data_IF_199628807621
#
_entry.id   IF_199628807621
#
_cell.length_a   1.000
_cell.length_b   1.000
_cell.length_c   1.000
_cell.angle_alpha   90.00
_cell.angle_beta   90.00
_cell.angle_gamma   90.00
#
_symmetry.space_group_name_H-M   'P 1'
#
loop_
_entity.id
_entity.type
_entity.pdbx_description
1 polymer ?
#
# COMPACT_ATOMS: atom_id res chain seq x y z
N UNK A 1 -42.02 51.46 15.55
CA UNK A 1 -40.86 51.26 14.77
C UNK A 1 -40.50 49.68 15.10
N UNK A 2 -40.94 48.49 14.81
CA UNK A 2 -40.88 47.37 14.83
C UNK A 2 -40.98 46.67 13.75
N UNK A 3 -42.27 47.60 12.60
CA UNK A 3 -42.94 46.93 11.07
C UNK A 3 -41.53 46.73 10.21
N UNK A 4 -40.30 47.43 10.33
CA UNK A 4 -39.65 47.60 9.23
C UNK A 4 -38.31 46.44 9.52
N UNK A 5 -37.73 45.49 10.17
CA UNK A 5 -37.14 44.71 10.68
C UNK A 5 -37.27 42.99 9.66
N UNK A 6 -38.66 43.21 9.76
CA UNK A 6 -39.65 41.78 9.21
C UNK A 6 -39.68 41.20 7.83
N UNK A 7 -39.59 42.76 7.26
CA UNK A 7 -39.43 42.74 5.94
C UNK A 7 -38.37 42.69 5.27
N UNK A 8 -37.25 43.39 6.04
CA UNK A 8 -35.72 43.15 5.76
C UNK A 8 -35.43 41.59 5.48
N UNK A 9 -35.96 40.75 6.64
CA UNK A 9 -35.60 39.15 6.94
C UNK A 9 -36.29 38.59 5.71
N UNK A 10 -37.29 38.73 5.64
CA UNK A 10 -38.38 37.79 4.37
C UNK A 10 -37.85 38.03 3.18
N UNK A 11 -36.93 39.58 2.98
CA UNK A 11 -36.54 39.67 1.60
C UNK A 11 -34.96 39.01 1.22
N UNK A 12 -34.13 38.60 2.31
CA UNK A 12 -33.17 37.91 2.15
C UNK A 12 -33.67 36.40 1.70
N UNK A 13 -34.37 35.68 2.70
CA UNK A 13 -34.88 34.43 2.51
C UNK A 13 -35.61 34.04 1.25
N UNK A 14 -35.97 35.01 0.34
CA UNK A 14 -36.16 34.57 -0.66
C UNK A 14 -35.08 34.64 -1.90
N UNK A 15 -33.82 35.69 -1.51
CA UNK A 15 -33.12 35.33 -2.79
C UNK A 15 -32.23 33.79 -2.55
N UNK A 16 -32.16 33.49 -0.90
CA UNK A 16 -31.42 32.38 -0.93
C UNK A 16 -32.16 30.90 -1.29
N UNK A 17 -33.65 31.41 -1.32
CA UNK A 17 -34.32 29.91 -2.05
C UNK A 17 -34.68 29.78 -3.46
N UNK A 18 -34.29 31.77 -3.92
CA UNK A 18 -33.98 31.60 -5.70
C UNK A 18 -32.61 31.10 -5.80
N UNK A 19 -31.84 30.91 -5.03
CA UNK A 19 -30.16 30.69 -5.26
C UNK A 19 -30.30 29.29 -5.88
N UNK A 20 -30.98 28.31 -4.99
CA UNK A 20 -30.69 26.77 -4.77
C UNK A 20 -31.58 26.32 -5.55
N UNK A 21 -32.75 27.43 -6.13
CA UNK A 21 -33.56 26.65 -7.32
C UNK A 21 -32.65 26.61 -8.68
N UNK A 22 -31.61 27.52 -9.04
CA UNK A 22 -30.85 27.74 -9.87
C UNK A 22 -29.70 27.23 -10.10
N UNK A 23 -29.09 26.31 -9.67
CA UNK A 23 -27.87 25.40 -9.64
C UNK A 23 -28.97 24.00 -9.78
N UNK A 24 -29.89 24.10 -9.80
CA UNK A 24 -30.69 22.55 -10.22
C UNK A 24 -30.84 22.48 -12.03
N UNK A 25 -30.84 23.02 -12.85
CA UNK A 25 -30.67 23.16 -14.01
C UNK A 25 -29.78 23.36 -15.08
N UNK A 26 -28.67 23.28 -15.01
CA UNK A 26 -27.04 23.30 -15.82
C UNK A 26 -27.04 21.62 -15.87
N UNK A 27 -27.43 20.47 -15.22
CA UNK A 27 -27.04 19.09 -15.70
C UNK A 27 -28.62 18.16 -15.73
N UNK A 28 -29.01 19.19 -17.41
CA UNK A 28 -29.64 18.34 -18.75
C UNK A 28 -29.40 18.75 -19.83
N UNK A 29 -28.70 18.93 -20.70
CA UNK A 29 -29.07 18.32 -22.03
C UNK A 29 -27.15 18.73 -23.05
N UNK A 30 -26.76 17.45 -22.76
CA UNK A 30 -25.80 16.70 -24.03
C UNK A 30 -25.82 15.28 -24.26
N UNK A 31 -27.23 14.78 -24.77
CA UNK A 31 -27.62 13.27 -25.32
C UNK A 31 -27.96 13.23 -26.28
N UNK A 32 -26.68 12.46 -27.34
CA UNK A 32 -27.47 11.98 -28.38
C UNK A 32 -25.89 11.82 -29.29
N UNK A 33 -26.36 10.08 -29.25
CA UNK A 33 -27.20 9.05 -29.25
C UNK A 33 -26.32 7.71 -29.65
N UNK A 34 -26.28 6.65 -29.35
CA UNK A 34 -27.29 5.71 -29.63
C UNK A 34 -27.42 4.04 -28.47
N UNK A 35 -28.44 4.44 -27.77
CA UNK A 35 -29.05 3.44 -27.10
C UNK A 35 -30.41 2.92 -28.08
N UNK A 36 -30.14 2.18 -28.66
CA UNK A 36 -31.00 1.03 -29.36
C UNK A 36 -30.89 -0.30 -28.30
N UNK A 37 -30.91 -0.63 -27.31
CA UNK A 37 -31.03 -1.62 -26.88
C UNK A 37 -31.71 -2.32 -25.56
N UNK A 38 -31.72 -1.00 -24.89
CA UNK A 38 -31.69 -1.08 -23.13
C UNK A 38 -32.87 -1.70 -22.28
N UNK A 39 -34.55 -1.39 -23.36
CA UNK A 39 -35.83 -1.87 -23.04
C UNK A 39 -36.25 -2.82 -22.71
N UNK A 40 -35.74 -3.75 -23.46
CA UNK A 40 -36.40 -4.79 -23.58
C UNK A 40 -35.31 -6.26 -22.17
N UNK A 41 -34.45 -5.30 -21.21
CA UNK A 41 -33.79 -5.92 -20.62
C UNK A 41 -33.83 -5.55 -18.80
N UNK A 42 -35.24 -5.29 -18.49
CA UNK A 42 -35.73 -4.90 -17.18
C UNK A 42 -36.38 -5.51 -16.63
N UNK A 43 -36.51 -7.04 -17.10
CA UNK A 43 -37.54 -8.07 -16.87
C UNK A 43 -36.97 -9.19 -16.53
N UNK A 44 -35.53 -9.13 -16.88
CA UNK A 44 -34.94 -10.76 -16.74
C UNK A 44 -33.83 -10.27 -16.43
N UNK A 45 -33.59 -9.97 -15.19
CA UNK A 45 -32.06 -9.34 -13.98
C UNK A 45 -32.99 -9.74 -12.36
N UNK A 46 -34.21 -10.63 -12.42
CA UNK A 46 -33.60 -11.11 -10.88
C UNK A 46 -32.46 -12.51 -11.20
N UNK A 47 -31.20 -11.65 -11.29
CA UNK A 47 -30.14 -12.48 -10.84
C UNK A 47 -30.03 -12.63 -9.66
N UNK A 48 -31.26 -13.62 -9.44
CA UNK A 48 -30.88 -14.43 -7.83
C UNK A 48 -29.66 -13.94 -6.95
N UNK A 49 -29.57 -13.05 -6.28
CA UNK A 49 -28.74 -12.61 -5.19
C UNK A 49 -28.84 -14.12 -4.26
N UNK A 50 -27.99 -14.60 -4.98
CA UNK A 50 -27.47 -16.50 -4.54
C UNK A 50 -27.06 -15.76 -2.86
N UNK A 51 -27.94 -16.25 -1.83
CA UNK A 51 -27.74 -15.81 -0.47
C UNK A 51 -26.48 -16.94 -0.89
N UNK A 52 -25.20 -16.18 -0.76
CA UNK A 52 -24.15 -16.91 -0.29
C UNK A 52 -23.96 -16.74 0.93
N UNK A 53 -24.11 -17.86 1.86
CA UNK A 53 -23.66 -17.83 3.63
C UNK A 53 -22.56 -17.20 3.65
N UNK A 54 -22.48 -16.46 4.30
CA UNK A 54 -21.68 -14.98 5.03
C UNK A 54 -20.58 -16.35 5.37
N UNK A 55 -20.52 -17.16 6.24
CA UNK A 55 -19.15 -18.26 6.55
C UNK A 55 -20.20 -19.68 5.66
N UNK A 56 -19.41 -20.36 5.12
CA UNK A 56 -19.99 -21.69 5.20
C UNK A 56 -19.61 -22.96 5.85
N UNK A 57 -20.54 -23.23 6.12
CA UNK A 57 -21.22 -24.04 7.35
C UNK A 57 -21.52 -25.61 7.83
N UNK A 58 -21.07 -25.61 6.15
CA UNK A 58 -21.50 -27.74 5.88
C UNK A 58 -20.60 -28.37 6.50
N UNK A 59 -21.06 -29.48 7.41
CA UNK A 59 -19.79 -30.54 7.44
C UNK A 59 -19.06 -30.03 8.69
N UNK A 60 -18.61 -28.84 9.03
CA UNK A 60 -17.83 -28.12 9.64
C UNK A 60 -17.94 -28.17 11.13
N UNK A 61 -16.76 -28.98 11.97
CA UNK A 61 -16.66 -28.53 13.05
C UNK A 61 -16.94 -26.88 13.82
N UNK A 62 -17.87 -27.20 14.92
CA UNK A 62 -18.22 -25.42 15.35
C UNK A 62 -17.68 -25.40 16.99
N UNK A 63 -17.34 -24.47 17.09
CA UNK A 63 -17.22 -23.84 18.49
C UNK A 63 -17.52 -22.64 18.98
N UNK A 64 -18.54 -22.12 20.04
CA UNK A 64 -19.02 -21.23 21.02
C UNK A 64 -17.43 -20.34 20.98
N UNK A 65 -18.29 -18.97 20.07
CA UNK A 65 -17.31 -17.78 19.93
C UNK A 65 -16.97 -17.04 21.29
N UNK A 66 -17.55 -17.05 21.92
CA UNK A 66 -17.44 -16.61 23.86
C UNK A 66 -16.36 -17.68 24.07
N UNK A 67 -16.48 -18.62 24.20
CA UNK A 67 -15.09 -20.01 24.45
C UNK A 67 -13.64 -19.29 23.55
N UNK A 68 -14.58 -19.82 22.30
CA UNK A 68 -13.27 -19.12 21.45
C UNK A 68 -12.14 -17.87 21.88
N UNK A 69 -12.58 -16.70 21.81
CA UNK A 69 -12.27 -15.77 22.53
C UNK A 69 -11.33 -15.69 24.26
N UNK A 70 -11.70 -16.51 24.86
CA UNK A 70 -10.97 -16.84 26.04
C UNK A 70 -9.36 -17.40 25.32
N UNK A 71 -9.53 -18.66 24.63
CA UNK A 71 -9.28 -20.08 24.78
C UNK A 71 -7.78 -19.66 23.01
N UNK A 72 -8.45 -18.37 21.89
CA UNK A 72 -7.82 -18.55 21.22
C UNK A 72 -6.25 -17.72 21.47
N UNK A 73 -5.14 -17.78 20.95
CA UNK A 73 -4.04 -17.50 20.82
C UNK A 73 -4.14 -15.89 20.24
N UNK A 74 -4.55 -16.09 18.98
CA UNK A 74 -4.60 -15.19 18.14
C UNK A 74 -6.13 -14.76 18.01
N UNK A 75 -6.94 -13.75 18.03
CA UNK A 75 -8.03 -13.21 17.41
C UNK A 75 -7.92 -11.83 16.79
N UNK A 76 -8.89 -11.74 15.61
CA UNK A 76 -9.10 -10.27 14.72
C UNK A 76 -10.15 -10.37 14.26
N UNK A 77 -10.75 -9.01 13.52
CA UNK A 77 -11.52 -8.17 12.56
C UNK A 77 -10.88 -9.04 11.47
N UNK A 78 -11.70 -9.33 10.64
CA UNK A 78 -11.09 -9.59 8.76
C UNK A 78 -12.39 -9.16 8.30
N UNK A 79 -12.46 -8.43 6.70
CA UNK A 79 -13.58 -8.24 5.72
C UNK A 79 -13.41 -8.81 4.77
N UNK A 80 -14.03 -8.81 4.19
CA UNK A 80 -14.32 -9.17 2.33
C UNK A 80 -15.46 -8.40 1.55
N UNK A 81 -14.62 -7.72 1.10
CA UNK A 81 -16.14 -6.53 0.44
C UNK A 81 -16.89 -5.98 1.67
N UNK A 82 -17.92 -6.47 1.66
CA UNK A 82 -19.11 -5.60 2.87
C UNK A 82 -18.96 -6.73 3.60
N UNK A 83 -18.73 -7.99 3.56
CA UNK A 83 -19.10 -9.02 4.79
C UNK A 83 -18.03 -8.82 6.28
N UNK A 84 -18.24 -8.79 7.25
CA UNK A 84 -17.34 -8.23 8.16
C UNK A 84 -17.39 -9.85 9.15
N UNK A 85 -16.17 -10.33 9.24
CA UNK A 85 -15.85 -11.48 10.18
C UNK A 85 -14.87 -11.74 11.53
N UNK A 86 -15.30 -12.60 12.33
CA UNK A 86 -14.35 -12.51 13.38
C UNK A 86 -13.26 -13.55 13.09
N UNK A 87 -11.95 -13.73 13.02
CA UNK A 87 -11.06 -14.93 13.03
C UNK A 87 -10.40 -15.27 13.90
N UNK A 88 -10.23 -16.84 14.16
CA UNK A 88 -9.98 -17.24 15.98
C UNK A 88 -8.74 -18.43 15.24
N UNK A 89 -7.22 -17.97 15.71
CA UNK A 89 -6.38 -19.36 15.95
C UNK A 89 -6.08 -19.68 16.79
N UNK A 90 -6.62 -21.13 17.01
CA UNK A 90 -7.08 -22.34 18.17
C UNK A 90 -5.77 -23.31 17.96
N UNK A 91 -5.85 -23.54 18.85
CA UNK A 91 -5.13 -25.17 19.18
C UNK A 91 -5.23 -26.08 20.27
N UNK A 92 -5.83 -26.99 20.03
CA UNK A 92 -6.09 -28.26 21.19
C UNK A 92 -4.63 -28.70 21.99
N UNK A 93 -3.86 -28.96 21.21
CA UNK A 93 -2.78 -29.40 22.11
C UNK A 93 -1.32 -28.17 22.00
N UNK A 94 -1.93 -27.38 22.33
CA UNK A 94 -1.15 -26.10 22.74
C UNK A 94 -0.05 -26.30 23.89
N UNK A 95 0.97 -26.11 23.75
CA UNK A 95 1.97 -25.99 25.04
C UNK A 95 3.30 -24.96 24.84
N UNK A 96 2.49 -24.21 26.59
CA UNK A 96 3.82 -22.90 26.66
C UNK A 96 4.72 -23.62 27.09
N UNK A 97 6.19 -23.36 26.81
CA UNK A 97 7.51 -23.14 27.27
C UNK A 97 7.77 -21.76 27.60
N UNK A 98 8.96 -21.79 28.42
CA UNK A 98 9.96 -20.57 28.44
C UNK A 98 10.78 -21.15 27.68
N UNK A 99 11.44 -19.57 26.67
CA UNK A 99 12.75 -19.78 26.14
C UNK A 99 13.85 -19.14 26.85
N UNK A 100 15.07 -19.12 27.54
CA UNK A 100 15.93 -18.12 27.96
C UNK A 100 16.50 -17.56 26.93
N UNK A 101 17.15 -18.40 25.62
CA UNK A 101 17.77 -18.43 24.69
C UNK A 101 18.00 -17.20 24.13
N UNK A 102 17.19 -16.04 24.25
CA UNK A 102 16.96 -14.48 23.42
C UNK A 102 16.90 -13.46 24.70
N UNK A 103 17.57 -13.46 25.82
CA UNK A 103 17.57 -12.52 26.82
C UNK A 103 16.68 -11.57 27.02
N UNK A 104 15.37 -12.54 27.13
CA UNK A 104 14.27 -11.49 27.19
C UNK A 104 13.19 -13.02 27.58
N UNK A 105 12.37 -13.19 28.49
CA UNK A 105 11.94 -14.60 29.21
C UNK A 105 10.92 -14.55 28.30
N UNK A 106 11.23 -15.14 27.21
CA UNK A 106 9.91 -14.97 25.93
C UNK A 106 9.03 -16.42 26.02
N UNK A 107 7.31 -16.15 26.33
CA UNK A 107 7.20 -17.33 26.05
C UNK A 107 6.85 -17.75 24.31
N UNK A 108 7.00 -18.97 24.21
CA UNK A 108 6.68 -19.58 23.45
C UNK A 108 5.46 -20.60 23.53
N UNK A 109 4.40 -20.50 22.44
CA UNK A 109 3.70 -21.23 22.44
C UNK A 109 3.44 -22.49 21.29
N UNK A 110 3.90 -23.60 21.46
CA UNK A 110 4.02 -24.44 20.36
C UNK A 110 2.73 -25.59 19.94
N UNK A 111 1.96 -25.58 19.11
CA UNK A 111 0.82 -26.62 19.00
C UNK A 111 0.22 -26.88 17.93
N UNK A 112 -0.67 -27.71 17.16
CA UNK A 112 -1.20 -27.99 15.91
C UNK A 112 -2.50 -26.94 15.63
N UNK A 113 -2.47 -25.41 15.35
CA UNK A 113 -3.34 -24.62 14.97
C UNK A 113 -4.57 -24.80 14.16
N UNK A 114 -5.83 -24.60 14.08
CA UNK A 114 -6.68 -24.66 13.22
C UNK A 114 -7.45 -23.16 12.98
N UNK A 115 -7.75 -22.36 11.50
CA UNK A 115 -8.68 -21.27 11.88
C UNK A 115 -9.99 -21.19 11.87
N UNK A 116 -10.52 -20.65 12.86
CA UNK A 116 -12.12 -20.47 12.89
C UNK A 116 -12.39 -19.70 12.43
N UNK A 117 -13.19 -19.19 12.08
CA UNK A 117 -13.94 -18.50 11.26
C UNK A 117 -15.80 -18.45 11.69
N UNK A 118 -15.77 -16.99 12.16
CA UNK A 118 -17.50 -16.49 12.54
C UNK A 118 -17.94 -15.04 11.48
N UNK A 119 -19.10 -14.98 10.97
CA UNK A 119 -19.35 -13.77 11.20
C UNK A 119 -19.43 -12.81 12.26
N UNK A 120 -19.43 -11.37 11.78
CA UNK A 120 -19.08 -10.81 13.08
C UNK A 120 -20.66 -10.58 14.45
N UNK A 121 -20.24 -10.52 15.34
CA UNK A 121 -20.89 -11.09 16.41
C UNK A 121 -22.10 -12.30 16.43
N UNK A 122 -21.66 -13.19 15.30
CA UNK A 122 -22.11 -14.77 15.77
C UNK A 122 -21.74 -15.33 16.88
N UNK A 123 -22.38 -16.31 17.28
CA UNK A 123 -22.10 -17.16 18.59
C UNK A 123 -21.82 -18.37 18.46
N UNK A 124 -21.37 -18.67 16.98
CA UNK A 124 -20.78 -20.08 16.72
C UNK A 124 -19.48 -19.87 15.39
N UNK A 125 -18.65 -20.45 15.31
CA UNK A 125 -17.72 -20.32 14.52
C UNK A 125 -17.48 -21.33 14.01
N UNK A 126 -16.70 -21.60 12.85
CA UNK A 126 -16.69 -23.13 11.95
C UNK A 126 -15.02 -22.73 11.48
N UNK A 127 -14.97 -23.97 11.66
CA UNK A 127 -13.47 -24.78 11.85
C UNK A 127 -13.46 -24.73 10.32
N UNK A 128 -11.97 -24.17 9.37
CA UNK A 128 -11.67 -24.38 8.57
C UNK A 128 -10.51 -25.20 8.26
N UNK A 129 -10.48 -25.18 6.63
CA UNK A 129 -9.40 -26.59 6.46
C UNK A 129 -8.15 -26.15 6.00
N UNK A 130 -7.88 -24.69 6.52
CA UNK A 130 -7.14 -24.21 5.27
C UNK A 130 -5.40 -24.23 5.81
N UNK A 131 -5.33 -24.71 6.69
CA UNK A 131 -3.74 -24.95 7.59
C UNK A 131 -4.12 -26.88 8.04
N UNK A 132 -4.95 -27.79 7.29
CA UNK A 132 -4.78 -29.26 7.61
C UNK A 132 -3.83 -29.50 6.59
N UNK A 133 -2.96 -28.68 5.79
CA UNK A 133 -2.03 -29.79 4.77
C UNK A 133 -0.99 -29.46 5.54
N UNK A 134 -0.66 -28.54 6.70
CA UNK A 134 0.68 -27.85 7.05
C UNK A 134 0.48 -28.95 8.34
N UNK A 135 -0.75 -29.98 9.04
CA UNK A 135 -0.56 -30.55 9.93
C UNK A 135 0.03 -31.96 11.18
N UNK A 136 1.38 -31.70 10.00
CA UNK A 136 2.10 -32.87 10.44
C UNK A 136 3.48 -31.93 11.56
N UNK A 137 3.13 -30.73 11.16
CA UNK A 137 4.16 -29.75 12.11
C UNK A 137 3.92 -28.90 12.90
N UNK A 138 4.23 -28.64 14.03
CA UNK A 138 3.48 -27.29 14.89
C UNK A 138 3.91 -26.83 14.89
N UNK A 139 3.11 -25.27 14.37
CA UNK A 139 3.33 -23.83 14.59
C UNK A 139 3.77 -23.61 15.91
N UNK A 140 4.84 -22.60 15.57
CA UNK A 140 5.22 -21.89 16.57
C UNK A 140 5.26 -20.65 17.07
N UNK A 141 5.00 -19.90 18.39
CA UNK A 141 4.87 -18.50 18.24
C UNK A 141 4.94 -17.96 19.24
N UNK A 142 5.74 -16.90 19.37
CA UNK A 142 6.32 -16.19 20.49
C UNK A 142 5.44 -14.94 20.32
N UNK A 143 4.35 -14.30 21.44
CA UNK A 143 3.58 -12.98 21.39
C UNK A 143 4.28 -11.79 21.57
N UNK A 144 5.65 -11.95 21.44
CA UNK A 144 6.61 -10.61 21.30
C UNK A 144 7.04 -10.71 20.30
N UNK A 145 6.22 -11.25 19.38
CA UNK A 145 7.30 -11.27 17.49
C UNK A 145 5.58 -11.06 16.99
N UNK A 146 5.48 -10.68 15.66
CA UNK A 146 3.90 -9.97 15.21
C UNK A 146 4.06 -11.16 14.39
N UNK A 147 3.93 -12.75 14.68
CA UNK A 147 3.72 -13.87 13.43
C UNK A 147 2.33 -14.02 13.19
N UNK A 148 1.72 -13.57 13.81
CA UNK A 148 0.17 -13.70 13.20
C UNK A 148 -0.78 -12.11 13.82
N UNK A 149 -1.25 -11.68 12.47
CA UNK A 149 -1.94 -10.49 11.99
C UNK A 149 -2.91 -10.21 10.77
N UNK A 150 -3.61 -9.20 10.84
CA UNK A 150 -4.69 -9.24 9.90
C UNK A 150 -3.59 -8.08 8.74
N UNK A 151 -3.27 -8.37 7.72
CA UNK A 151 -3.19 -7.32 6.52
C UNK A 151 -4.27 -7.08 5.69
N UNK A 152 -4.61 -5.66 6.15
CA UNK A 152 -5.69 -5.15 4.62
C UNK A 152 -4.79 -4.41 3.27
N UNK A 153 -5.98 -4.82 2.43
CA UNK A 153 -5.75 -4.76 1.60
C UNK A 153 -7.10 -4.43 0.89
N UNK A 154 -7.29 -2.55 0.87
CA UNK A 154 -8.43 -2.58 0.03
C UNK A 154 -9.70 -2.87 0.78
N UNK A 155 -11.26 -3.86 0.49
CA UNK A 155 -12.28 -3.84 1.11
C UNK A 155 -11.52 -5.49 1.47
N UNK A 156 -10.47 -5.87 1.78
CA UNK A 156 -10.18 -7.15 1.77
C UNK A 156 -9.09 -7.14 3.13
N UNK A 157 -9.14 -8.19 3.97
CA UNK A 157 -8.17 -8.77 4.43
C UNK A 157 -7.74 -10.35 4.51
N UNK A 158 -6.24 -9.94 4.85
CA UNK A 158 -5.30 -11.05 4.70
C UNK A 158 -5.51 -11.73 5.99
N UNK A 159 -4.83 -12.87 6.47
CA UNK A 159 -4.53 -13.62 7.51
C UNK A 159 -3.20 -13.91 6.90
N UNK A 160 -2.01 -13.08 7.56
CA UNK A 160 -0.81 -13.64 7.86
C UNK A 160 -0.63 -14.73 8.73
N UNK A 161 0.45 -15.84 8.79
CA UNK A 161 1.00 -16.08 9.38
C UNK A 161 2.11 -16.59 8.75
N UNK A 162 3.25 -16.31 10.06
CA UNK A 162 4.82 -15.72 9.72
C UNK A 162 5.60 -17.04 10.92
N UNK A 163 6.13 -18.21 10.26
CA UNK A 163 6.56 -19.04 11.11
C UNK A 163 7.65 -19.11 11.38
N UNK A 164 8.41 -18.93 12.37
CA UNK A 164 9.97 -18.72 12.43
C UNK A 164 11.08 -20.03 11.54
N UNK A 165 11.69 -19.59 10.90
CA UNK A 165 12.86 -20.33 10.11
C UNK A 165 14.65 -20.03 10.57
N UNK A 166 15.45 -20.49 9.67
CA UNK A 166 16.80 -20.12 10.02
C UNK A 166 17.17 -18.48 9.65
N UNK A 167 17.81 -18.12 10.77
CA UNK A 167 18.69 -16.97 10.31
C UNK A 167 17.79 -15.66 10.19
N UNK A 168 16.88 -15.55 10.98
CA UNK A 168 15.77 -14.44 11.26
C UNK A 168 14.93 -14.59 10.37
N UNK A 169 14.81 -15.73 9.14
CA UNK A 169 13.77 -15.86 8.48
C UNK A 169 12.24 -16.33 8.89
N UNK A 170 11.36 -16.51 8.37
CA UNK A 170 10.21 -16.50 8.51
C UNK A 170 9.55 -17.33 7.49
N UNK A 171 8.62 -18.52 7.37
CA UNK A 171 7.98 -18.70 6.35
C UNK A 171 6.62 -18.22 6.13
N UNK A 172 6.32 -17.75 4.95
CA UNK A 172 5.04 -17.05 5.56
C UNK A 172 4.12 -17.70 4.71
N UNK A 173 3.29 -17.93 5.22
CA UNK A 173 1.40 -18.17 5.27
C UNK A 173 0.68 -17.16 5.18
N UNK A 174 -0.14 -16.86 3.87
CA UNK A 174 -1.36 -16.12 3.54
C UNK A 174 -2.20 -17.10 3.28
N UNK A 175 -3.33 -16.52 3.87
CA UNK A 175 -4.94 -16.81 3.45
C UNK A 175 -5.79 -15.58 3.17
N UNK A 176 -6.81 -15.66 2.37
CA UNK A 176 -8.19 -15.12 2.54
C UNK A 176 -9.13 -15.49 2.41
N UNK A 177 -10.49 -14.65 3.17
CA UNK A 177 -11.80 -15.37 2.65
C UNK A 177 -12.06 -14.96 1.30
N UNK A 178 -12.88 -15.98 1.12
CA UNK A 178 -13.16 -16.17 -0.42
C UNK A 178 -14.86 -16.72 -0.69
N UNK A 179 -15.67 -16.22 -0.88
CA UNK A 179 -17.07 -16.98 -0.70
C UNK A 179 -17.23 -17.56 0.73
N UNK A 180 -17.16 -16.80 1.92
CA UNK A 180 -17.08 -17.77 3.57
C UNK A 180 -16.36 -18.38 3.70
N UNK A 181 -14.86 -18.89 3.29
CA UNK A 181 -14.09 -19.98 3.46
C UNK A 181 -12.81 -19.35 3.55
N UNK A 182 -12.00 -19.70 4.55
CA UNK A 182 -10.69 -19.49 4.28
C UNK A 182 -9.93 -19.61 3.52
N UNK A 183 -9.12 -19.24 2.47
CA UNK A 183 -8.72 -20.09 0.80
C UNK A 183 -6.71 -19.61 1.42
N UNK A 184 -6.17 -20.57 1.15
CA UNK A 184 -4.29 -20.24 1.16
C UNK A 184 -5.13 -19.19 -0.26
N UNK A 185 -3.69 -18.28 0.03
CA UNK A 185 -3.13 -17.34 -0.91
C UNK A 185 -1.64 -17.53 -1.09
N UNK A 186 -1.90 -17.83 -2.58
CA UNK A 186 -0.68 -18.31 -3.50
C UNK A 186 0.42 -17.27 -3.89
N UNK A 187 1.80 -17.59 -3.88
CA UNK A 187 2.36 -16.28 -4.90
C UNK A 187 2.57 -17.16 -6.49
N UNK A 188 2.81 -16.16 -7.64
CA UNK A 188 3.39 -16.61 -8.75
C UNK A 188 4.79 -17.04 -8.80
N UNK A 189 5.29 -16.83 -7.68
CA UNK A 189 6.65 -17.40 -7.73
C UNK A 189 6.74 -17.90 -6.60
N UNK A 190 7.74 -18.70 -6.35
CA UNK A 190 8.01 -19.66 -4.85
C UNK A 190 8.96 -18.96 -4.15
N UNK A 191 7.75 -18.11 -2.88
CA UNK A 191 8.08 -17.19 -1.83
C UNK A 191 8.31 -18.19 -0.63
N UNK A 192 9.20 -18.56 -0.39
CA UNK A 192 9.54 -19.93 0.56
C UNK A 192 9.60 -19.69 1.87
N UNK A 193 10.63 -17.46 2.62
CA UNK A 193 10.57 -17.47 3.32
C UNK A 193 10.76 -16.05 2.82
N UNK A 194 10.62 -15.36 3.91
CA UNK A 194 11.04 -13.57 4.25
C UNK A 194 11.70 -13.06 5.59
N UNK A 195 12.44 -12.10 5.53
CA UNK A 195 13.38 -11.72 6.80
C UNK A 195 12.44 -10.67 7.36
N UNK A 196 12.73 -11.86 8.80
CA UNK A 196 11.92 -11.15 10.14
C UNK A 196 10.25 -11.44 9.93
N UNK A 197 9.48 -10.64 10.92
CA UNK A 197 7.93 -10.74 11.04
C UNK A 197 7.15 -9.80 10.33
N UNK A 198 7.28 -9.02 9.43
CA UNK A 198 6.84 -7.80 8.86
C UNK A 198 6.42 -7.89 7.36
N UNK A 199 5.53 -7.79 7.10
CA UNK A 199 4.80 -7.57 5.34
C UNK A 199 4.26 -5.90 5.74
N UNK A 200 4.54 -4.96 4.23
CA UNK A 200 4.02 -3.32 4.59
C UNK A 200 2.67 -3.98 3.41
N UNK A 201 1.81 -3.06 3.92
CA UNK A 201 1.29 -2.71 3.12
C UNK A 201 1.35 -1.26 2.01
N UNK A 202 0.45 -1.58 1.09
CA UNK A 202 0.96 -0.17 0.07
C UNK A 202 -0.03 0.56 -0.96
N UNK A 203 -0.30 1.26 -0.93
CA UNK A 203 -2.12 1.86 -1.62
C UNK A 203 -3.17 1.40 -1.74
N UNK A 204 -3.30 0.42 -0.70
CA UNK A 204 -4.43 -0.61 -0.57
C UNK A 204 -4.48 -1.63 -1.79
N UNK A 205 -3.37 -2.15 -1.97
CA UNK A 205 -3.27 -2.61 -3.37
C UNK A 205 -1.56 -3.57 -3.75
N UNK A 206 -0.81 -2.94 -3.11
CA UNK A 206 0.41 -3.81 -2.88
C UNK A 206 0.75 -4.48 -1.65
N UNK A 207 1.80 -5.03 -1.54
CA UNK A 207 2.32 -5.64 -0.49
C UNK A 207 3.70 -5.99 -0.49
N UNK A 208 4.45 -5.61 -0.19
CA UNK A 208 6.09 -5.52 0.37
C UNK A 208 6.76 -6.29 1.25
N UNK A 209 7.32 -7.42 0.70
CA UNK A 209 8.35 -8.21 1.61
C UNK A 209 9.89 -8.20 1.47
N UNK A 210 10.65 -8.04 2.40
CA UNK A 210 11.62 -7.63 2.88
C UNK A 210 12.72 -9.47 2.38
N UNK A 211 13.86 -9.54 1.91
CA UNK A 211 14.73 -10.48 2.36
C UNK A 211 15.92 -10.02 1.81
N UNK A 212 16.66 -11.10 3.58
CA UNK A 212 18.27 -11.40 2.85
C UNK A 212 18.74 -12.28 2.41
N UNK A 213 19.89 -12.34 1.09
CA UNK A 213 20.26 -13.47 0.36
C UNK A 213 21.66 -13.71 0.83
N UNK A 214 22.28 -14.31 1.62
CA UNK A 214 23.81 -14.34 2.21
C UNK A 214 23.52 -13.43 3.75
N UNK A 215 24.81 -12.55 3.55
CA UNK A 215 24.84 -12.07 4.62
C UNK A 215 24.79 -10.03 4.20
N UNK A 216 24.49 -10.08 2.96
CA UNK A 216 24.92 -8.60 2.42
C UNK A 216 23.48 -8.17 1.27
N UNK A 217 23.35 -9.28 0.55
CA UNK A 217 22.26 -8.81 -0.01
C UNK A 217 20.50 -8.70 0.47
N UNK A 218 20.21 -7.23 0.54
CA UNK A 218 18.93 -6.84 0.62
C UNK A 218 17.59 -6.70 -0.25
N UNK A 219 16.81 -7.90 -0.49
CA UNK A 219 15.76 -7.72 -1.84
C UNK A 219 14.61 -7.32 -1.32
N UNK A 220 13.92 -6.25 -1.69
CA UNK A 220 12.32 -5.38 -1.41
C UNK A 220 11.83 -6.01 -2.65
N UNK A 221 10.37 -6.82 -2.52
CA UNK A 221 9.60 -7.83 -3.60
C UNK A 221 8.18 -6.85 -3.38
N UNK A 222 7.80 -6.17 -4.10
CA UNK A 222 6.77 -5.79 -4.24
C UNK A 222 5.74 -6.54 -5.27
N UNK A 223 4.25 -6.89 -4.52
CA UNK A 223 3.40 -8.31 -5.18
C UNK A 223 1.87 -7.73 -5.07
N UNK A 224 1.34 -7.24 -6.19
CA UNK A 224 0.21 -7.33 -6.55
C UNK A 224 -0.71 -8.20 -6.42
N UNK A 225 -2.24 -8.02 -5.67
CA UNK A 225 -3.12 -9.46 -5.38
C UNK A 225 -4.04 -9.62 -6.77
N UNK A 226 -3.70 -10.57 -7.47
CA UNK A 226 -4.61 -11.16 -8.54
C UNK A 226 -6.04 -12.19 -7.60
N UNK A 227 -7.07 -11.40 -7.70
CA UNK A 227 -8.40 -11.32 -6.83
C UNK A 227 -9.08 -12.81 -7.51
N UNK A 228 -9.00 -12.93 -8.84
CA UNK A 228 -9.39 -14.01 -9.19
C UNK A 228 -8.53 -15.19 -9.27
N UNK A 229 -7.15 -15.08 -9.61
CA UNK A 229 -6.77 -16.32 -9.30
C UNK A 229 -6.27 -16.66 -7.87
N UNK A 230 -6.30 -15.74 -6.75
CA UNK A 230 -6.24 -15.79 -5.11
C UNK A 230 -4.80 -15.79 -5.17
N UNK A 231 -4.16 -15.26 -6.04
CA UNK A 231 -2.84 -15.15 -6.15
C UNK A 231 -1.98 -13.93 -5.98
N UNK A 232 -0.80 -14.00 -5.10
CA UNK A 232 0.37 -12.48 -5.47
C UNK A 232 0.97 -12.89 -6.29
N UNK A 233 1.07 -11.52 -7.97
CA UNK A 233 1.94 -11.53 -8.40
C UNK A 233 3.22 -10.62 -8.03
N UNK A 234 4.09 -10.87 -8.59
CA UNK A 234 5.62 -10.43 -8.66
C UNK A 234 5.51 -8.92 -9.32
N UNK A 235 5.03 -7.88 -8.62
CA UNK A 235 4.93 -6.18 -9.40
C UNK A 235 6.43 -6.01 -9.77
N UNK A 236 7.47 -6.13 -9.00
CA UNK A 236 8.32 -5.60 -8.79
C UNK A 236 9.76 -5.76 -7.76
N UNK A 237 11.23 -5.77 -7.70
CA UNK A 237 12.12 -5.96 -7.19
C UNK A 237 13.42 -5.07 -7.09
N UNK A 238 13.51 -5.19 -5.99
CA UNK A 238 14.85 -4.13 -6.00
C UNK A 238 15.87 -4.63 -4.87
N UNK A 239 16.77 -5.02 -5.42
CA UNK A 239 18.17 -5.43 -4.78
C UNK A 239 19.09 -4.36 -4.47
N UNK A 240 19.60 -4.05 -3.35
CA UNK A 240 20.40 -3.51 -2.35
C UNK A 240 21.72 -4.27 -2.09
N UNK A 241 22.66 -3.97 -1.98
CA UNK A 241 24.09 -4.47 -1.54
C UNK A 241 24.46 -3.45 -0.30
N UNK A 242 24.97 -4.38 0.66
CA UNK A 242 25.86 -3.74 1.98
C UNK A 242 25.28 -2.94 3.02
N UNK A 243 25.90 -1.73 3.20
CA UNK A 243 25.35 -1.21 4.22
C UNK A 243 24.07 0.03 3.52
N UNK A 244 24.19 -0.08 2.41
CA UNK A 244 22.99 0.89 1.90
C UNK A 244 21.84 -0.18 2.32
N UNK A 245 21.77 -1.59 1.76
CA UNK A 245 20.66 -2.32 1.80
C UNK A 245 20.08 -2.48 3.33
N UNK A 246 21.35 -2.40 4.16
CA UNK A 246 20.85 -2.57 5.83
C UNK A 246 20.46 -1.62 6.41
N UNK A 247 20.98 -0.08 5.89
CA UNK A 247 20.16 0.85 6.21
C UNK A 247 18.75 1.33 5.88
N UNK A 248 18.18 0.99 4.78
CA UNK A 248 17.01 0.59 3.73
C UNK A 248 15.96 -0.08 4.78
N UNK A 249 16.47 -1.58 5.02
CA UNK A 249 15.34 -2.36 6.10
C UNK A 249 15.54 -2.19 7.21
N UNK A 250 16.63 -1.23 7.72
CA UNK A 250 16.69 -0.44 9.08
C UNK A 250 15.21 0.73 9.19
N UNK A 251 15.43 1.58 7.95
CA UNK A 251 14.01 2.36 7.68
C UNK A 251 12.94 1.87 7.30
N UNK A 252 12.71 0.86 6.64
CA UNK A 252 11.97 -0.14 6.00
C UNK A 252 11.09 -0.44 7.63
N UNK A 253 11.85 -1.32 8.37
CA UNK A 253 11.28 -1.78 9.69
C UNK A 253 10.51 -0.79 10.64
N UNK A 254 11.02 0.35 10.64
CA UNK A 254 10.64 1.56 11.94
C UNK A 254 8.98 1.51 11.65
N UNK A 255 8.68 1.80 10.59
CA UNK A 255 7.20 2.01 10.40
C UNK A 255 6.61 1.35 9.50
N UNK A 256 4.89 0.98 9.19
CA UNK A 256 4.52 0.58 8.64
C UNK A 256 4.20 1.12 7.05
N UNK A 257 4.30 2.52 7.26
CA UNK A 257 4.07 3.38 5.80
C UNK A 257 5.42 3.62 5.14
N UNK A 258 6.64 3.17 5.24
CA UNK A 258 7.85 3.27 5.06
C UNK A 258 7.86 1.74 4.54
N UNK A 259 8.32 2.01 3.09
CA UNK A 259 8.80 1.19 2.10
C UNK A 259 9.68 0.98 1.01
N UNK A 260 10.43 1.02 0.57
CA UNK A 260 10.94 1.02 -0.50
C UNK A 260 10.36 1.10 -1.87
N UNK A 261 11.36 2.28 -2.46
CA UNK A 261 10.09 2.66 -3.60
C UNK A 261 10.39 1.98 -4.94
N UNK A 262 9.03 1.55 -5.72
CA UNK A 262 9.13 0.38 -6.46
C UNK A 262 8.40 0.74 -8.18
N UNK A 263 8.28 -0.15 -9.06
CA UNK A 263 7.70 0.46 -10.09
C UNK A 263 6.68 0.90 -10.47
N UNK A 264 5.98 1.94 -10.00
CA UNK A 264 4.62 2.64 -9.80
C UNK A 264 4.16 3.55 -10.83
N UNK A 265 5.06 4.04 -11.45
CA UNK A 265 5.09 4.74 -12.27
C UNK A 265 5.50 4.78 -13.86
N UNK A 266 4.52 4.79 -14.88
CA UNK A 266 4.76 5.39 -16.43
C UNK A 266 5.21 6.69 -17.06
N UNK A 267 5.97 6.74 -17.39
CA UNK A 267 6.66 7.84 -18.07
C UNK A 267 5.33 7.68 -19.70
N UNK A 268 5.28 8.72 -19.66
CA UNK A 268 4.38 9.34 -20.56
C UNK A 268 4.82 10.30 -21.29
N UNK A 269 4.75 11.01 -23.00
CA UNK A 269 5.24 12.21 -23.64
C UNK A 269 4.57 13.50 -22.61
N UNK A 270 3.95 13.37 -21.70
CA UNK A 270 3.11 14.71 -21.27
C UNK A 270 3.67 14.85 -19.93
N UNK A 271 5.08 14.22 -19.29
CA UNK A 271 5.66 14.84 -18.48
C UNK A 271 6.41 16.46 -18.77
N UNK A 272 6.98 16.16 -19.85
CA UNK A 272 7.35 18.12 -19.91
C UNK A 272 6.14 18.65 -19.30
N UNK A 273 4.92 18.65 -20.53
CA UNK A 273 4.12 19.77 -19.94
C UNK A 273 3.23 19.66 -18.20
N UNK A 274 3.51 18.56 -18.03
CA UNK A 274 3.03 19.16 -15.95
C UNK A 274 4.28 19.49 -15.85
N UNK A 275 5.25 19.29 -16.15
CA UNK A 275 6.67 19.98 -15.36
C UNK A 275 6.82 21.52 -15.92
N UNK A 276 6.13 21.56 -17.22
CA UNK A 276 5.76 23.29 -17.41
C UNK A 276 4.94 23.71 -16.44
N UNK A 277 4.52 22.98 -15.31
CA UNK A 277 3.22 23.63 -14.53
C UNK A 277 3.90 23.56 -13.02
N UNK A 278 4.97 22.85 -13.01
CA UNK A 278 5.61 22.82 -11.83
C UNK A 278 5.44 21.21 -11.12
N UNK A 279 4.33 20.75 -11.98
CA UNK A 279 4.20 19.88 -11.56
C UNK A 279 5.01 18.26 -11.59
N UNK A 280 5.85 17.77 -10.09
CA UNK A 280 6.17 16.25 -10.40
C UNK A 280 5.48 15.50 -10.56
N UNK A 281 6.20 14.19 -11.49
CA UNK A 281 5.89 13.09 -11.35
C UNK A 281 5.74 12.38 -10.38
N UNK A 282 3.85 11.93 -10.40
CA UNK A 282 3.95 10.85 -9.07
C UNK A 282 4.05 11.38 -7.95
N UNK A 283 3.62 12.81 -7.92
CA UNK A 283 3.20 13.52 -7.12
C UNK A 283 2.13 14.61 -6.96
N UNK A 284 1.09 14.79 -5.94
CA UNK A 284 0.22 15.67 -6.71
C UNK A 284 0.80 17.84 -6.47
N UNK A 285 1.46 17.62 -5.54
CA UNK A 285 2.12 18.76 -5.09
C UNK A 285 3.17 19.45 -6.18
N UNK A 286 2.68 20.49 -6.57
CA UNK A 286 3.73 21.67 -7.48
C UNK A 286 4.40 21.79 -6.30
N UNK A 287 5.45 22.36 -6.92
CA UNK A 287 6.38 23.24 -6.96
C UNK A 287 6.10 24.86 -6.52
N UNK A 288 5.92 25.53 -5.42
CA UNK A 288 5.62 26.53 -5.08
C UNK A 288 4.12 25.87 -3.65
N UNK A 289 4.81 24.88 -3.35
CA UNK A 289 3.30 24.41 -2.24
C UNK A 289 4.61 24.55 -1.04
N UNK A 290 3.86 25.20 0.52
CA UNK A 290 4.69 24.85 0.75
C UNK A 290 4.45 23.54 1.97
N UNK A 291 5.36 23.29 2.03
CA UNK A 291 5.95 21.85 2.91
C UNK A 291 5.58 22.08 4.71
N UNK A 292 4.97 22.65 5.29
CA UNK A 292 3.94 22.43 6.23
C UNK A 292 2.47 21.98 5.70
N UNK A 293 2.18 22.22 4.40
CA UNK A 293 0.74 21.45 4.11
C UNK A 293 0.88 20.22 3.42
N UNK A 294 2.39 19.68 2.78
CA UNK A 294 2.26 18.82 2.77
C UNK A 294 2.43 17.50 3.97
N UNK A 295 2.93 18.09 4.98
CA UNK A 295 3.10 17.19 5.90
C UNK A 295 2.19 17.18 6.50
N UNK A 296 1.02 17.98 6.88
CA UNK A 296 -0.13 17.62 7.37
C UNK A 296 -0.74 16.52 6.77
N UNK A 297 -1.17 16.73 5.31
CA UNK A 297 -1.39 15.31 4.45
C UNK A 297 -0.93 14.39 4.67
N UNK A 298 0.19 14.73 4.42
CA UNK A 298 1.03 12.81 4.74
C UNK A 298 2.31 13.45 5.60
N UNK A 299 1.72 12.93 6.80
CA UNK A 299 2.41 13.03 8.13
C UNK A 299 3.57 11.98 8.68
N UNK A 300 3.80 11.24 7.90
CA UNK A 300 4.87 10.19 7.55
C UNK A 300 5.49 9.87 6.91
N UNK A 301 6.91 10.46 7.09
CA UNK A 301 7.57 10.73 6.34
C UNK A 301 9.39 9.98 7.13
N UNK A 302 10.11 9.49 6.08
CA UNK A 302 11.46 8.88 6.48
C UNK A 302 12.60 9.97 7.18
N UNK A 303 13.11 10.68 6.47
CA UNK A 303 13.92 11.51 7.18
C UNK A 303 13.31 13.39 6.71
N UNK A 304 13.97 14.04 7.75
CA UNK A 304 13.79 15.20 7.48
C UNK A 304 15.12 16.12 8.01
N UNK A 305 16.03 17.12 7.15
CA UNK A 305 17.31 16.97 7.16
C UNK A 305 17.27 18.51 6.30
N UNK A 306 18.67 18.95 6.35
CA UNK A 306 19.49 20.07 5.40
C UNK A 306 20.62 18.85 4.64
N UNK A 307 20.47 19.10 3.07
CA UNK A 307 21.57 18.66 2.15
C UNK A 307 21.88 19.71 1.86
N UNK A 308 23.58 19.90 1.25
CA UNK A 308 23.93 21.10 0.84
C UNK A 308 23.32 22.53 1.31
N UNK A 309 22.87 22.93 2.46
CA UNK A 309 22.33 23.50 2.91
C UNK A 309 21.32 24.18 2.90
N UNK A 310 20.22 22.94 2.10
CA UNK A 310 19.41 23.27 1.66
C UNK A 310 18.73 22.25 2.37
N UNK A 311 17.38 22.39 2.85
CA UNK A 311 16.44 21.90 3.89
C UNK A 311 15.62 20.65 3.27
N UNK A 312 15.50 19.51 3.74
CA UNK A 312 14.53 18.80 2.92
C UNK A 312 13.85 17.87 3.71
N UNK A 313 12.45 17.31 3.07
CA UNK A 313 11.41 16.24 3.68
C UNK A 313 11.38 15.01 2.79
N UNK A 314 12.01 14.04 3.24
CA UNK A 314 11.99 12.62 1.91
C UNK A 314 11.23 11.44 2.40
N UNK A 315 10.31 11.51 1.47
CA UNK A 315 9.22 10.17 1.54
C UNK A 315 9.58 9.11 0.81
N UNK A 316 9.15 8.01 0.62
CA UNK A 316 9.41 6.99 -0.13
C UNK A 316 9.51 7.29 -1.22
N UNK A 317 8.11 8.19 -1.60
CA UNK A 317 8.08 8.22 -3.05
C UNK A 317 8.71 9.08 -3.74
N UNK A 318 9.46 10.19 -3.13
CA UNK A 318 9.39 11.48 -3.46
C UNK A 318 10.29 12.40 -2.60
N UNK A 319 11.49 12.57 -2.41
CA UNK A 319 12.34 14.11 -1.49
C UNK A 319 11.78 15.69 -2.09
N UNK A 320 11.16 16.22 -0.98
CA UNK A 320 11.16 17.87 -1.48
C UNK A 320 11.57 18.57 -0.49
N UNK A 321 12.58 19.43 -1.40
CA UNK A 321 13.81 20.55 -0.99
C UNK A 321 13.11 22.02 -1.30
N UNK A 322 13.27 22.54 0.02
CA UNK A 322 12.12 23.83 0.36
C UNK A 322 12.98 25.16 0.66
N UNK A 323 12.73 26.09 0.59
CA UNK A 323 13.48 27.64 0.94
C UNK A 323 12.94 27.35 2.54
N UNK A 324 14.10 27.27 3.31
CA UNK A 324 14.11 27.30 5.04
C UNK A 324 13.02 28.72 5.53
N UNK A 325 13.12 29.78 4.83
CA UNK A 325 12.34 31.02 5.14
C UNK A 325 11.38 30.95 5.24
N UNK A 326 10.64 30.82 4.02
CA UNK A 326 9.06 30.65 3.80
C UNK A 326 8.62 29.29 3.43
N UNK A 327 8.76 28.15 3.58
CA UNK A 327 8.56 26.63 3.44
C UNK A 327 7.86 26.34 2.17
N UNK A 328 8.57 27.29 1.13
CA UNK A 328 8.36 26.99 -0.16
C UNK A 328 8.87 25.87 -1.02
N UNK A 329 8.20 24.75 -1.48
CA UNK A 329 9.00 23.62 -2.08
C UNK A 329 9.40 24.76 -3.34
N UNK A 330 10.97 24.14 -3.77
CA UNK A 330 11.90 24.85 -4.79
C UNK A 330 12.56 23.67 -5.82
N UNK A 331 12.25 22.58 -4.94
CA UNK A 331 12.71 21.65 -6.13
C UNK A 331 12.21 20.14 -5.46
N UNK A 332 12.10 19.14 -6.10
CA UNK A 332 11.63 17.75 -5.94
C UNK A 332 12.66 16.52 -6.51
N UNK A 333 13.07 15.68 -6.09
CA UNK A 333 13.83 14.43 -6.21
C UNK A 333 12.95 13.29 -6.22
N UNK A 334 12.54 12.67 -7.42
CA UNK A 334 11.85 11.02 -7.60
C UNK A 334 12.75 9.96 -7.42
N UNK A 335 12.96 9.21 -6.58
CA UNK A 335 13.80 7.82 -7.28
C UNK A 335 13.52 6.99 -8.56
N UNK A 336 14.49 6.84 -8.75
CA UNK A 336 14.41 6.38 -10.43
C UNK A 336 13.66 4.56 -10.22
N UNK A 337 13.68 3.82 -9.13
CA UNK A 337 12.92 2.70 -9.24
C UNK A 337 11.67 2.91 -9.15
N UNK A 338 10.79 4.13 -9.21
CA UNK A 338 9.16 4.39 -9.73
C UNK A 338 9.21 4.57 -10.84
N UNK A 339 10.36 4.50 -11.83
CA UNK A 339 10.05 4.52 -13.47
C UNK A 339 10.83 3.08 -14.06
N UNK A 340 11.87 2.65 -13.31
CA UNK A 340 12.82 1.48 -13.96
C UNK A 340 12.94 1.73 -15.14
N UNK A 341 13.86 2.87 -16.04
CA UNK A 341 14.16 3.20 -17.53
C UNK A 341 15.12 3.77 -17.78
N UNK A 342 15.64 3.97 -18.98
CA UNK A 342 16.84 4.11 -19.42
C UNK A 342 17.19 5.50 -20.19
N UNK A 343 18.41 5.87 -19.71
CA UNK A 343 18.31 7.41 -20.75
C UNK A 343 17.87 7.18 -22.57
N UNK A 344 18.07 6.26 -23.01
CA UNK A 344 17.60 5.97 -24.10
C UNK A 344 16.36 5.79 -24.07
N UNK A 345 15.28 5.24 -23.16
CA UNK A 345 13.91 5.37 -23.21
C UNK A 345 13.43 7.20 -22.73
N UNK A 346 14.07 7.89 -22.12
CA UNK A 346 13.68 8.99 -21.95
C UNK A 346 14.05 9.88 -23.37
N UNK A 347 14.93 9.93 -23.74
CA UNK A 347 15.37 10.55 -25.24
C UNK A 347 14.39 10.14 -26.04
N UNK A 348 14.24 9.18 -26.34
CA UNK A 348 12.83 8.16 -27.36
C UNK A 348 11.38 9.08 -26.80
N UNK A 349 11.04 9.50 -25.75
CA UNK A 349 9.89 10.07 -25.14
C UNK A 349 10.11 11.47 -25.74
N UNK A 350 10.85 11.93 -25.06
CA UNK A 350 11.26 13.74 -25.29
C UNK A 350 11.73 14.58 -26.35
N UNK A 351 12.41 13.57 -26.88
CA UNK A 351 13.27 13.93 -27.88
C UNK A 351 14.47 14.56 -27.25
N UNK A 352 15.47 15.13 -27.92
CA UNK A 352 16.58 15.42 -27.56
C UNK A 352 17.00 16.66 -26.43
N UNK A 353 17.59 16.58 -25.72
CA UNK A 353 17.57 17.27 -24.56
C UNK A 353 18.41 18.27 -24.55
N UNK A 354 18.28 19.33 -23.81
CA UNK A 354 18.72 20.58 -23.43
C UNK A 354 20.38 20.41 -23.35
N UNK A 355 20.48 19.88 -22.34
CA UNK A 355 22.23 19.49 -21.93
C UNK A 355 22.08 18.31 -21.52
N UNK A 356 23.24 17.63 -22.32
CA UNK A 356 23.49 16.47 -21.38
C UNK A 356 24.90 16.46 -20.98
N UNK A 357 25.48 15.73 -20.41
CA UNK A 357 26.88 15.10 -19.84
C UNK A 357 26.65 14.28 -18.53
N UNK A 358 28.06 14.96 -17.70
CA UNK A 358 28.07 13.97 -16.24
C UNK A 358 27.50 15.02 -15.08
N UNK A 359 26.98 14.46 -14.14
CA UNK A 359 26.99 15.54 -13.01
C UNK A 359 28.24 15.56 -12.01
N UNK A 360 28.77 16.23 -11.69
CA UNK A 360 30.06 16.84 -11.40
C UNK A 360 30.31 16.72 -10.13
N UNK A 361 29.21 15.81 -8.90
CA UNK A 361 29.36 15.12 -7.69
C UNK A 361 29.88 14.52 -7.44
N UNK A 362 28.69 13.33 -8.57
CA UNK A 362 28.98 11.43 -8.56
C UNK A 362 29.54 11.16 -9.94
N UNK A 363 29.82 11.81 -11.06
CA UNK A 363 30.41 11.35 -12.10
C UNK A 363 28.65 10.15 -12.89
N UNK A 364 27.48 10.74 -12.64
CA UNK A 364 26.75 9.77 -12.88
C UNK A 364 26.27 10.91 -14.11
N UNK A 365 25.60 9.77 -15.45
CA UNK A 365 25.28 10.78 -16.70
C UNK A 365 24.31 11.80 -16.44
N UNK A 366 24.13 12.70 -17.17
CA UNK A 366 22.74 13.45 -17.19
C UNK A 366 22.74 14.32 -18.25
N UNK A 367 21.00 14.11 -18.16
CA UNK A 367 20.17 14.59 -19.69
C UNK A 367 19.00 15.92 -18.38
N UNK A 368 19.15 17.10 -19.36
CA UNK A 368 18.19 17.90 -18.83
C UNK A 368 17.01 18.34 -20.07
N UNK A 369 16.21 18.28 -19.60
CA UNK A 369 15.38 18.89 -20.65
C UNK A 369 14.22 20.47 -20.13
N UNK A 370 14.34 21.55 -21.22
CA UNK A 370 13.59 22.94 -20.40
C UNK A 370 12.14 22.38 -20.40
N UNK A 371 11.76 23.23 -19.17
CA UNK A 371 9.98 23.15 -19.05
C UNK A 371 9.52 24.06 -18.96
N UNK A 372 9.93 25.26 -19.73
CA UNK A 372 9.43 26.68 -18.95
C UNK A 372 10.48 27.20 -18.36
N UNK A 373 9.77 27.90 -17.13
CA UNK A 373 10.45 28.50 -15.41
C UNK A 373 10.90 27.22 -14.91
N UNK A 374 10.94 25.74 -15.12
CA UNK A 374 11.91 24.64 -14.50
C UNK A 374 12.53 24.07 -15.69
N UNK A 375 13.09 23.50 -15.07
CA UNK A 375 13.52 22.07 -15.80
C UNK A 375 13.47 20.85 -15.17
N UNK A 376 13.76 19.38 -15.50
CA UNK A 376 13.46 18.39 -15.43
C UNK A 376 15.16 17.82 -16.08
N UNK A 377 15.62 17.53 -14.75
CA UNK A 377 17.03 16.34 -15.16
C UNK A 377 16.84 15.15 -14.72
N UNK A 378 17.18 14.20 -15.27
CA UNK A 378 17.47 12.82 -15.20
C UNK A 378 18.95 12.28 -14.83
N UNK A 379 18.97 11.60 -13.55
CA UNK A 379 20.46 11.20 -13.09
C UNK A 379 20.84 9.56 -13.71
N UNK A 380 21.21 8.87 -14.23
CA UNK A 380 21.47 7.52 -14.43
C UNK A 380 22.91 6.83 -14.26
N UNK A 381 23.02 5.82 -13.93
CA UNK A 381 24.23 5.41 -13.58
C UNK A 381 24.95 4.53 -14.99
N UNK A 382 26.70 4.35 -14.61
CA UNK A 382 27.21 3.96 -15.81
C UNK A 382 26.64 2.70 -16.81
N UNK A 383 25.33 1.83 -17.07
CA UNK A 383 24.38 1.12 -17.23
C UNK A 383 23.37 2.21 -17.87
N UNK A 384 23.33 3.28 -17.76
CA UNK A 384 22.47 4.42 -18.25
C UNK A 384 21.01 4.43 -18.27
N UNK A 385 20.77 3.42 -16.46
CA UNK A 385 19.47 3.06 -15.75
C UNK A 385 19.49 4.62 -15.43
N UNK A 386 17.93 5.10 -15.32
CA UNK A 386 18.06 5.94 -14.57
C UNK A 386 17.69 5.78 -12.99
N UNK A 387 18.32 6.83 -11.98
CA UNK A 387 18.45 6.76 -10.63
C UNK A 387 18.00 7.75 -10.08
N UNK A 388 17.87 8.69 -10.75
CA UNK A 388 16.53 10.09 -10.06
C UNK A 388 16.55 10.87 -10.95
N UNK A 389 15.03 11.43 -10.48
CA UNK A 389 14.55 12.76 -11.55
C UNK A 389 14.55 13.70 -10.70
N UNK A 390 14.77 14.73 -11.34
CA UNK A 390 14.90 16.30 -10.54
C UNK A 390 13.91 16.81 -10.89
N UNK A 391 13.11 17.52 -10.65
CA UNK A 391 12.33 19.19 -11.30
C UNK A 391 12.85 20.05 -10.27
N UNK A 392 12.79 21.23 -10.55
CA UNK A 392 12.93 22.61 -9.81
C UNK A 392 13.10 23.81 -10.98
N UNK A 393 12.76 24.94 -10.12
CA UNK A 393 12.59 26.46 -10.48
C UNK A 393 13.44 26.79 -10.95
N UNK A 394 13.84 27.29 -12.47
CA UNK A 394 15.20 28.00 -12.83
C UNK A 394 15.61 28.84 -12.37
#
# INVERSE_FOLDING_TARGET
MFLTYWEILMRNYLYILALIMLSGILAACVSETNTSNEIEKKQQKLSTTVNQPAVISEKKEKKDTVWLKEKSLYQFEAYDGSYEYTVFLYAEDEQSSFNENLGVKNQVYTGHYSIYLAEKDSTIAYKQEALDEEGTTPFIFNPSLNQVYPLNLGNKTFITILQPSENENSKLLLFAIKDGEIKKVHFSEDLTTIFGYEIKSIYQKYIQTAHLQGDQEWRFITWEFDEKAMTFKKKDESTLKGENGEKWYERWSEKSEIYYPFQNLELSSDVIEKAKQGLPIGSPYPIGTNIANIKKTEPIFIEEGIDAGTPYVMYPEITYYYEKTTGIVTAVSIPGERVKTSLKMIKSLFGEPEEEGYDQLNGEKRVIYNADKYAIKFLADANEEVRSIYLWKK
#
